data_IF_756993050185
#
_entry.id   IF_756993050185
#
_cell.length_a   1.000
_cell.length_b   1.000
_cell.length_c   1.000
_cell.angle_alpha   90.00
_cell.angle_beta   90.00
_cell.angle_gamma   90.00
#
_symmetry.space_group_name_H-M   'P 1'
#
loop_
_entity.id
_entity.type
_entity.pdbx_description
1 polymer ?
#
# COMPACT_ATOMS: atom_id res chain seq x y z
N UNK A 1 -24.56 -67.90 -19.21
CA UNK A 1 -24.40 -67.17 -20.50
C UNK A 1 -25.29 -65.74 -19.74
N UNK A 2 -24.38 -64.82 -19.46
CA UNK A 2 -25.49 -63.28 -19.03
C UNK A 2 -24.84 -62.36 -20.13
N UNK A 3 -26.31 -61.85 -20.81
CA UNK A 3 -25.73 -60.90 -22.11
C UNK A 3 -26.47 -59.69 -21.37
N UNK A 4 -25.14 -58.95 -21.25
CA UNK A 4 -25.10 -57.69 -21.24
C UNK A 4 -25.52 -56.48 -21.97
N UNK A 5 -27.20 -56.06 -21.94
CA UNK A 5 -27.71 -55.06 -22.86
C UNK A 5 -26.65 -53.85 -22.88
N UNK A 6 -26.19 -53.58 -23.85
CA UNK A 6 -25.88 -51.59 -24.04
C UNK A 6 -26.52 -51.01 -24.18
N UNK A 7 -27.24 -49.82 -23.21
CA UNK A 7 -27.85 -49.02 -24.12
C UNK A 7 -27.09 -47.62 -24.22
N UNK A 8 -27.40 -47.13 -25.46
CA UNK A 8 -26.76 -45.88 -25.65
C UNK A 8 -27.32 -44.80 -25.47
N UNK A 9 -27.17 -44.26 -24.57
CA UNK A 9 -27.69 -42.69 -23.92
C UNK A 9 -27.89 -41.70 -25.18
N UNK A 10 -28.43 -41.72 -26.46
CA UNK A 10 -28.72 -40.50 -27.00
C UNK A 10 -29.18 -39.08 -26.31
N UNK A 11 -28.22 -38.45 -25.96
CA UNK A 11 -28.60 -37.30 -25.64
C UNK A 11 -29.07 -36.10 -26.81
N UNK A 12 -30.66 -36.28 -26.90
CA UNK A 12 -30.78 -35.09 -27.83
C UNK A 12 -30.11 -33.56 -28.03
N UNK A 13 -30.29 -33.13 -29.22
CA UNK A 13 -29.46 -31.59 -29.38
C UNK A 13 -29.66 -30.84 -28.38
N UNK A 14 -30.79 -30.42 -27.66
CA UNK A 14 -30.98 -29.76 -26.53
C UNK A 14 -30.24 -30.01 -25.45
N UNK A 15 -30.48 -30.77 -24.83
CA UNK A 15 -29.88 -30.54 -23.75
C UNK A 15 -28.35 -31.09 -23.92
N UNK A 16 -27.52 -31.37 -24.94
CA UNK A 16 -26.12 -30.98 -25.44
C UNK A 16 -26.06 -29.52 -25.18
N UNK A 17 -26.74 -28.88 -26.17
CA UNK A 17 -26.52 -27.25 -25.79
C UNK A 17 -26.41 -26.70 -24.71
N UNK A 18 -27.57 -27.12 -23.86
CA UNK A 18 -27.82 -26.78 -22.34
C UNK A 18 -26.45 -27.33 -21.03
N UNK A 19 -25.88 -28.78 -21.13
CA UNK A 19 -24.43 -28.83 -20.76
C UNK A 19 -23.37 -28.40 -21.68
N UNK A 20 -23.30 -27.88 -22.37
CA UNK A 20 -22.26 -26.96 -22.89
C UNK A 20 -22.48 -25.37 -22.76
N UNK A 21 -23.73 -24.79 -22.23
CA UNK A 21 -23.90 -23.60 -21.69
C UNK A 21 -23.78 -23.85 -19.67
N UNK A 22 -24.20 -24.59 -19.36
CA UNK A 22 -24.02 -24.68 -17.97
C UNK A 22 -22.49 -25.26 -17.29
N UNK A 23 -21.44 -25.80 -18.29
CA UNK A 23 -19.71 -25.94 -18.41
C UNK A 23 -19.50 -24.19 -18.81
N UNK A 24 -19.98 -23.76 -19.53
CA UNK A 24 -19.44 -22.01 -19.72
C UNK A 24 -19.44 -20.96 -19.07
N UNK A 25 -20.91 -21.37 -17.80
CA UNK A 25 -20.86 -20.54 -17.30
C UNK A 25 -20.44 -20.84 -15.97
N UNK A 26 -20.00 -22.19 -15.80
CA UNK A 26 -19.50 -22.57 -14.21
C UNK A 26 -18.04 -21.92 -14.66
N UNK A 27 -17.19 -22.08 -15.72
CA UNK A 27 -15.74 -21.95 -16.09
C UNK A 27 -16.29 -20.33 -16.07
N UNK A 28 -17.37 -19.16 -15.89
CA UNK A 28 -16.13 -17.42 -16.00
C UNK A 28 -16.91 -17.47 -14.47
N UNK A 29 -17.12 -18.31 -13.36
CA UNK A 29 -17.15 -17.57 -12.14
C UNK A 29 -16.19 -18.23 -11.52
N UNK A 30 -14.91 -19.21 -12.18
CA UNK A 30 -13.63 -19.99 -11.39
C UNK A 30 -12.51 -18.77 -11.53
N UNK A 31 -12.48 -17.81 -11.91
CA UNK A 31 -11.20 -17.20 -12.79
C UNK A 31 -11.44 -15.29 -11.69
N UNK A 32 -11.92 -15.48 -10.33
CA UNK A 32 -11.45 -14.00 -9.53
C UNK A 32 -9.82 -14.79 -9.79
N UNK A 33 -9.15 -13.38 -10.61
CA UNK A 33 -7.77 -13.69 -9.82
C UNK A 33 -7.30 -13.33 -8.39
N UNK A 34 -6.48 -13.62 -7.99
CA UNK A 34 -5.95 -13.34 -6.82
C UNK A 34 -6.12 -11.45 -6.58
N UNK A 35 -6.60 -10.98 -5.64
CA UNK A 35 -6.65 -9.22 -6.10
C UNK A 35 -5.18 -9.02 -5.66
N UNK A 36 -4.47 -7.86 -6.41
CA UNK A 36 -3.66 -7.25 -6.06
C UNK A 36 -3.83 -6.33 -4.78
N UNK A 37 -3.21 -6.01 -4.06
CA UNK A 37 -3.25 -4.97 -2.59
C UNK A 37 -2.64 -4.17 -2.77
N UNK A 38 -2.99 -3.07 -1.92
CA UNK A 38 -2.02 -2.07 -2.01
C UNK A 38 -2.36 -1.12 -0.86
N UNK A 39 -1.20 -1.02 0.36
CA UNK A 39 -1.75 -0.75 2.07
C UNK A 39 -0.96 0.72 1.66
N UNK A 40 -1.18 1.93 2.24
CA UNK A 40 -1.33 3.31 1.67
C UNK A 40 -1.18 4.16 3.24
N UNK A 41 -0.55 4.55 3.82
CA UNK A 41 -0.50 4.58 5.00
C UNK A 41 0.18 6.12 5.35
N UNK A 42 -0.51 7.15 5.70
CA UNK A 42 0.07 8.32 6.22
C UNK A 42 0.74 8.37 7.63
N UNK A 43 1.79 9.51 7.85
CA UNK A 43 2.62 9.48 8.87
C UNK A 43 2.07 10.65 9.80
N UNK A 44 1.34 10.20 10.73
CA UNK A 44 1.04 11.70 11.94
C UNK A 44 -0.43 12.50 11.33
N UNK A 45 -1.03 12.14 10.19
CA UNK A 45 -2.03 12.80 9.53
C UNK A 45 -3.37 12.63 10.92
N UNK A 46 -3.95 13.68 11.22
CA UNK A 46 -4.76 13.85 11.88
C UNK A 46 -6.44 13.62 11.51
N UNK A 47 -7.25 12.82 12.01
CA UNK A 47 -8.25 12.33 11.31
C UNK A 47 -9.26 13.48 10.69
N UNK A 48 -9.37 14.70 11.09
CA UNK A 48 -9.89 15.78 10.68
C UNK A 48 -8.98 16.67 9.67
N UNK A 49 -7.81 16.03 9.22
CA UNK A 49 -7.10 16.61 7.79
C UNK A 49 -7.48 15.94 6.27
N UNK A 50 -8.45 16.08 6.45
CA UNK A 50 -9.45 15.67 5.05
C UNK A 50 -10.21 16.08 4.25
N UNK A 51 -10.96 16.25 3.30
CA UNK A 51 -11.91 17.56 2.89
C UNK A 51 -13.22 16.24 3.20
N UNK A 52 -13.07 15.32 2.95
CA UNK A 52 -14.50 14.60 3.22
C UNK A 52 -14.54 14.18 4.69
N UNK A 53 -13.90 14.92 5.67
CA UNK A 53 -14.44 14.95 6.86
C UNK A 53 -14.37 16.40 7.47
N UNK A 54 -15.09 17.19 6.42
CA UNK A 54 -15.39 18.83 6.51
C UNK A 54 -14.18 19.54 7.15
N UNK A 55 -12.95 19.38 7.09
CA UNK A 55 -11.58 20.08 6.65
C UNK A 55 -11.87 21.59 5.97
N UNK A 56 -12.11 22.46 6.46
CA UNK A 56 -12.73 24.18 6.13
C UNK A 56 -11.17 24.93 4.93
N UNK A 57 -9.74 24.36 4.64
CA UNK A 57 -9.20 24.60 3.87
C UNK A 57 -8.76 23.58 2.83
N UNK A 58 -8.19 22.41 3.78
CA UNK A 58 -7.70 21.60 2.66
C UNK A 58 -8.78 20.84 1.90
N UNK A 59 -8.03 20.56 0.17
CA UNK A 59 -8.86 20.12 -0.11
C UNK A 59 -7.99 18.63 -0.61
N UNK A 60 -8.40 17.52 -0.61
CA UNK A 60 -8.39 16.45 -1.13
C UNK A 60 -8.87 15.17 -1.80
N UNK A 61 -9.08 15.98 -3.11
CA UNK A 61 -10.28 15.41 -4.19
C UNK A 61 -9.94 13.84 -4.48
N UNK A 62 -9.07 13.56 -3.85
CA UNK A 62 -8.73 11.96 -4.80
C UNK A 62 -9.04 10.73 -3.76
N UNK A 63 -8.96 11.47 -2.28
CA UNK A 63 -8.97 10.94 -1.13
C UNK A 63 -10.68 10.98 -0.98
N UNK A 64 -11.40 11.75 -1.35
CA UNK A 64 -13.05 12.28 -1.08
C UNK A 64 -13.57 11.51 -2.17
N UNK A 65 -13.02 11.30 -3.52
CA UNK A 65 -13.50 9.94 -4.51
C UNK A 65 -13.10 8.89 -3.48
N UNK A 66 -12.05 8.49 -3.17
CA UNK A 66 -12.38 7.31 -2.78
C UNK A 66 -12.61 6.74 -1.61
N UNK A 67 -13.25 7.52 -0.57
CA UNK A 67 -14.29 7.91 0.58
C UNK A 67 -15.50 7.49 -0.09
N UNK A 68 -16.05 8.38 -1.43
CA UNK A 68 -17.54 8.66 -2.31
C UNK A 68 -17.40 7.16 -2.88
N UNK A 69 -16.30 6.23 -3.14
CA UNK A 69 -16.40 4.92 -4.03
C UNK A 69 -16.28 3.77 -3.33
N UNK A 70 -15.65 3.93 -1.79
CA UNK A 70 -15.55 2.42 -1.74
C UNK A 70 -15.88 2.53 -0.01
N UNK A 71 -15.27 2.05 0.87
CA UNK A 71 -16.16 1.49 2.52
C UNK A 71 -15.04 2.68 2.93
N UNK A 72 -15.87 3.86 3.68
CA UNK A 72 -15.51 4.02 4.54
C UNK A 72 -15.68 3.66 6.29
N UNK A 73 -14.24 3.82 6.99
CA UNK A 73 -14.69 3.56 8.29
C UNK A 73 -14.55 4.53 9.36
N UNK A 74 -15.99 4.91 10.00
CA UNK A 74 -15.90 5.79 10.79
C UNK A 74 -15.30 5.62 12.13
N UNK A 75 -14.74 4.30 12.33
CA UNK A 75 -14.56 4.22 13.79
C UNK A 75 -13.23 3.34 13.70
N UNK A 76 -11.76 3.72 12.90
CA UNK A 76 -10.93 2.46 12.49
C UNK A 76 -9.81 3.59 13.24
N UNK A 77 -9.03 2.92 14.24
CA UNK A 77 -8.57 3.68 14.95
C UNK A 77 -6.53 2.60 14.68
N UNK A 78 -5.34 3.54 14.19
CA UNK A 78 -4.37 3.16 15.00
C UNK A 78 -4.12 2.27 15.86
N UNK A 79 -3.23 1.19 15.49
CA UNK A 79 -2.71 -0.14 16.57
C UNK A 79 -2.24 0.95 17.57
N UNK A 80 -1.28 2.24 17.91
CA UNK A 80 -0.65 2.59 18.64
C UNK A 80 -1.14 4.37 18.45
N UNK A 81 -0.06 4.80 19.43
CA UNK A 81 -0.32 6.72 19.59
C UNK A 81 0.96 6.91 19.18
N UNK A 82 1.73 6.10 17.98
CA UNK A 82 3.35 6.74 17.02
C UNK A 82 3.46 5.19 16.20
N UNK A 83 4.31 5.51 15.48
CA UNK A 83 4.88 5.09 14.06
C UNK A 83 5.39 3.87 14.43
N UNK A 84 6.21 3.46 14.69
CA UNK A 84 6.75 1.83 14.85
C UNK A 84 5.99 0.80 15.64
N UNK A 85 4.83 1.31 16.61
CA UNK A 85 4.26 0.33 17.06
C UNK A 85 2.89 -0.09 16.31
N UNK A 86 2.61 1.70 15.52
CA UNK A 86 1.04 1.27 14.57
C UNK A 86 2.07 0.52 13.01
N UNK A 87 2.99 0.51 12.93
CA UNK A 87 3.60 -0.24 11.51
C UNK A 87 3.77 -1.71 12.14
N UNK A 88 4.06 -1.63 13.30
CA UNK A 88 4.70 -3.36 13.48
C UNK A 88 2.81 -4.47 13.80
N UNK A 89 1.59 -3.24 14.33
CA UNK A 89 0.45 -3.77 14.61
C UNK A 89 -0.12 -4.35 12.73
N UNK A 90 0.38 -3.33 11.69
CA UNK A 90 -0.24 -3.43 10.70
C UNK A 90 0.30 -4.72 9.49
N UNK A 91 2.15 -4.80 9.88
CA UNK A 91 2.12 -5.77 9.47
C UNK A 91 2.40 -6.97 9.96
N UNK A 92 1.58 -7.48 11.52
CA UNK A 92 1.74 -8.78 11.97
C UNK A 92 0.26 -9.18 12.47
N UNK A 93 -0.73 -8.13 12.60
CA UNK A 93 -2.32 -8.10 12.79
C UNK A 93 -2.19 -8.37 14.43
N UNK A 94 -0.86 -8.05 15.32
CA UNK A 94 -0.67 -8.36 16.82
C UNK A 94 -0.86 -6.85 17.02
N UNK A 95 -1.11 -6.99 18.69
CA UNK A 95 -1.53 -5.64 19.21
C UNK A 95 0.41 -5.06 19.47
N UNK A 96 0.39 -4.07 19.64
CA UNK A 96 2.28 -3.96 19.43
C UNK A 96 3.00 -4.16 21.09
N UNK A 97 2.21 -4.27 22.19
CA UNK A 97 2.48 -5.37 23.48
C UNK A 97 2.94 -6.33 23.09
N UNK A 98 2.31 -7.23 22.02
CA UNK A 98 2.59 -8.92 21.89
C UNK A 98 3.44 -8.58 20.95
N UNK A 99 3.93 -7.68 20.09
CA UNK A 99 5.07 -7.56 18.99
C UNK A 99 6.46 -7.42 19.76
N UNK A 100 5.91 -6.76 20.84
CA UNK A 100 6.99 -5.87 21.59
C UNK A 100 7.65 -4.76 21.11
N UNK A 101 6.73 -4.20 20.20
CA UNK A 101 7.45 -2.55 19.45
C UNK A 101 6.61 -1.23 20.30
N UNK A 102 7.11 -1.25 21.25
CA UNK A 102 6.18 -0.42 22.34
C UNK A 102 6.42 1.20 21.92
N UNK A 103 7.58 2.00 21.28
CA UNK A 103 7.81 3.11 20.89
C UNK A 103 8.25 3.08 20.10
N UNK A 104 8.09 4.38 19.26
CA UNK A 104 9.03 4.34 17.94
C UNK A 104 10.58 4.47 17.82
N UNK A 105 11.22 3.60 16.85
CA UNK A 105 12.51 3.08 17.00
C UNK A 105 12.61 1.90 17.10
N UNK A 106 11.47 0.97 18.11
CA UNK A 106 12.04 -0.20 18.19
C UNK A 106 12.04 -1.13 17.03
N UNK A 107 12.80 -1.93 17.20
CA UNK A 107 12.72 -3.41 16.09
C UNK A 107 11.76 -4.32 15.88
N UNK A 108 11.00 -4.60 14.84
CA UNK A 108 10.22 -5.78 15.10
C UNK A 108 10.97 -6.69 15.12
N UNK A 109 10.97 -7.92 16.32
CA UNK A 109 11.16 -8.94 16.42
C UNK A 109 11.46 -10.15 15.19
N UNK A 110 12.55 -11.07 14.89
CA UNK A 110 12.27 -11.37 13.22
C UNK A 110 11.56 -12.85 13.88
N UNK A 111 11.26 -13.14 15.03
CA UNK A 111 9.99 -14.49 14.95
C UNK A 111 8.67 -13.82 14.66
N UNK A 112 8.64 -12.71 14.46
CA UNK A 112 7.33 -12.36 14.52
C UNK A 112 6.86 -12.66 12.93
N UNK A 113 5.50 -13.46 12.68
CA UNK A 113 4.85 -13.56 10.69
C UNK A 113 4.14 -12.37 10.85
N UNK A 114 4.54 -11.72 9.66
CA UNK A 114 4.06 -10.53 8.48
C UNK A 114 2.98 -11.25 7.56
N UNK A 115 2.20 -10.59 7.12
CA UNK A 115 1.06 -10.50 6.48
C UNK A 115 1.65 -10.72 4.71
N UNK A 116 3.12 -9.93 5.33
CA UNK A 116 4.13 -9.64 3.52
C UNK A 116 4.64 -11.39 3.61
N UNK A 117 4.96 -11.85 4.73
CA UNK A 117 5.37 -13.01 4.69
C UNK A 117 4.46 -14.25 4.02
N UNK A 118 2.99 -14.02 4.45
CA UNK A 118 1.82 -15.02 4.35
C UNK A 118 1.38 -14.88 2.56
N UNK A 119 1.79 -13.53 2.15
CA UNK A 119 1.11 -13.70 0.64
C UNK A 119 2.28 -13.97 -0.02
N UNK A 120 3.37 -13.43 0.09
CA UNK A 120 4.25 -13.74 -0.63
C UNK A 120 4.71 -15.66 -0.88
N UNK A 121 4.38 -16.33 0.29
CA UNK A 121 4.25 -17.49 0.05
C UNK A 121 2.38 -18.41 -0.73
N UNK A 122 1.85 -17.21 -0.72
CA UNK A 122 1.06 -17.69 -1.62
C UNK A 122 0.92 -17.16 -3.30
N UNK A 123 1.99 -16.46 -3.42
CA UNK A 123 2.71 -16.07 -4.70
C UNK A 123 2.40 -14.83 -5.30
N UNK A 124 2.07 -13.75 -4.24
CA UNK A 124 2.35 -12.72 -4.10
C UNK A 124 3.76 -11.89 -4.59
N UNK A 125 4.05 -11.12 -5.41
CA UNK A 125 5.19 -10.22 -5.79
C UNK A 125 4.70 -9.12 -4.64
N UNK A 126 5.66 -9.15 -3.21
CA UNK A 126 5.94 -7.95 -2.10
C UNK A 126 6.41 -6.87 -2.80
N UNK A 127 5.90 -5.71 -2.42
CA UNK A 127 6.83 -5.02 -2.26
C UNK A 127 6.58 -3.57 -0.95
N UNK A 128 7.74 -2.89 -0.45
CA UNK A 128 7.56 -1.91 0.48
C UNK A 128 8.33 -0.65 0.03
N UNK A 129 7.67 0.56 0.10
CA UNK A 129 8.38 1.85 -0.30
C UNK A 129 8.14 3.23 0.57
N UNK A 130 8.76 3.93 0.76
CA UNK A 130 8.99 5.22 2.16
C UNK A 130 9.45 4.45 3.63
N UNK A 131 8.89 5.21 4.29
CA UNK A 131 9.29 5.03 5.58
C UNK A 131 9.03 3.55 6.36
N UNK A 132 10.08 2.88 6.73
CA UNK A 132 9.94 1.49 7.42
C UNK A 132 10.14 1.60 9.06
N UNK A 133 10.90 2.07 9.71
CA UNK A 133 10.97 2.46 11.18
C UNK A 133 10.49 1.42 12.22
N UNK A 134 10.95 0.05 11.71
CA UNK A 134 11.22 -1.18 12.28
C UNK A 134 12.46 -2.11 12.36
N UNK A 135 13.45 -1.33 11.87
CA UNK A 135 14.93 -1.52 11.83
C UNK A 135 15.78 -1.38 12.88
N UNK A 136 15.00 -0.59 14.18
CA UNK A 136 15.96 -0.14 15.61
C UNK A 136 16.38 1.19 15.87
N UNK A 137 15.97 1.86 14.27
CA UNK A 137 17.25 3.24 14.30
C UNK A 137 15.99 4.22 14.56
N UNK A 138 16.48 5.55 14.65
CA UNK A 138 15.41 6.11 14.85
C UNK A 138 16.11 7.63 14.17
N UNK A 139 17.01 7.64 13.45
CA UNK A 139 17.19 9.11 12.49
C UNK A 139 16.48 9.36 11.40
N UNK A 140 15.95 10.57 10.89
CA UNK A 140 14.79 10.82 10.26
C UNK A 140 16.38 10.77 8.82
N UNK A 141 15.68 10.22 7.40
CA UNK A 141 15.74 10.00 6.44
C UNK A 141 17.89 9.02 6.72
N UNK A 142 17.28 8.16 7.59
CA UNK A 142 18.82 7.40 7.39
C UNK A 142 18.36 6.29 6.57
N UNK A 143 19.04 6.04 5.37
CA UNK A 143 19.27 4.77 4.94
C UNK A 143 18.84 3.49 5.22
N UNK A 144 18.24 2.20 5.37
CA UNK A 144 18.32 0.74 5.41
C UNK A 144 19.42 0.21 4.64
N UNK A 145 20.16 -0.50 5.14
CA UNK A 145 21.38 -1.25 4.55
C UNK A 145 20.69 -2.19 4.36
N UNK A 146 21.55 -3.24 3.48
CA UNK A 146 21.67 -4.48 2.89
C UNK A 146 22.15 -5.37 3.81
N UNK A 147 22.72 -5.34 4.54
CA UNK A 147 23.28 -5.55 5.96
C UNK A 147 22.40 -5.49 6.78
N UNK A 148 21.08 -4.72 7.46
CA UNK A 148 20.81 -4.47 8.60
C UNK A 148 19.98 -6.08 8.73
N UNK A 149 20.10 -6.31 10.07
CA UNK A 149 19.19 -7.71 10.46
C UNK A 149 17.54 -7.43 10.33
N UNK A 150 17.38 -5.86 10.01
CA UNK A 150 15.52 -5.68 10.57
C UNK A 150 15.54 -5.11 8.65
N UNK A 151 16.22 -5.05 7.88
CA UNK A 151 15.42 -4.61 6.69
C UNK A 151 14.28 -5.33 6.31
N UNK A 152 13.28 -4.48 5.41
CA UNK A 152 12.20 -5.28 4.95
C UNK A 152 11.97 -6.66 4.12
N UNK A 153 13.07 -6.77 3.72
CA UNK A 153 13.81 -8.08 3.17
C UNK A 153 13.12 -9.30 4.18
N UNK A 154 13.36 -9.04 5.43
CA UNK A 154 13.44 -10.00 6.56
C UNK A 154 12.02 -10.06 6.80
N UNK A 155 11.75 -9.58 6.31
CA UNK A 155 10.07 -9.32 6.79
C UNK A 155 8.90 -9.94 5.54
N UNK A 156 9.49 -10.56 4.20
CA UNK A 156 8.98 -10.99 3.46
C UNK A 156 8.49 -10.01 2.20
N UNK A 157 9.40 -8.94 1.93
CA UNK A 157 9.27 -7.88 0.96
C UNK A 157 10.39 -8.62 0.01
N UNK A 158 10.22 -8.59 -1.24
CA UNK A 158 11.08 -8.97 -2.08
C UNK A 158 11.81 -7.90 -2.52
N UNK A 159 11.05 -6.81 -2.83
CA UNK A 159 11.48 -5.45 -3.48
C UNK A 159 10.82 -4.30 -2.25
N UNK A 160 12.21 -3.12 -1.99
CA UNK A 160 12.29 -2.57 -1.37
C UNK A 160 13.18 -1.01 -1.59
N UNK A 161 12.15 -0.23 -1.35
CA UNK A 161 12.61 1.27 -1.49
C UNK A 161 12.53 2.47 -0.48
N UNK A 162 13.08 2.31 0.68
CA UNK A 162 12.85 2.58 2.09
C UNK A 162 13.82 3.54 2.42
N UNK A 163 13.58 4.12 3.99
CA UNK A 163 14.37 4.76 5.10
C UNK A 163 13.89 4.64 6.34
N UNK A 164 14.71 4.72 7.22
CA UNK A 164 14.06 4.13 8.45
C UNK A 164 13.30 4.83 9.20
N UNK A 165 13.19 6.48 9.07
CA UNK A 165 12.38 7.51 9.70
C UNK A 165 11.41 8.21 8.57
N UNK A 166 11.39 9.29 9.16
CA UNK A 166 10.25 10.28 8.32
C UNK A 166 11.83 10.71 6.92
N UNK A 167 10.96 10.96 5.93
CA UNK A 167 11.81 11.73 4.79
C UNK A 167 11.13 13.02 4.72
N UNK A 168 11.76 13.73 3.76
CA UNK A 168 11.12 15.14 2.91
C UNK A 168 11.36 15.04 1.55
N UNK A 169 11.56 16.35 1.74
CA UNK A 169 11.47 16.74 -0.37
C UNK A 169 12.63 16.34 -0.85
N UNK A 170 13.20 15.54 -1.89
CA UNK A 170 14.46 15.04 -2.45
C UNK A 170 15.39 14.57 -1.77
N UNK A 171 14.51 13.14 -1.38
CA UNK A 171 14.88 12.04 -0.30
C UNK A 171 15.96 11.28 -0.64
N UNK A 172 17.23 11.21 0.06
CA UNK A 172 18.15 9.97 0.41
C UNK A 172 17.09 8.54 0.50
N UNK A 173 17.14 7.60 -0.49
CA UNK A 173 16.51 6.42 -0.47
C UNK A 173 16.99 5.23 -0.58
N UNK A 174 17.22 4.00 0.45
CA UNK A 174 17.64 2.85 -0.21
C UNK A 174 16.94 1.77 -0.73
N UNK A 175 17.34 1.87 -2.57
CA UNK A 175 16.85 0.52 -2.40
C UNK A 175 17.34 -0.76 -2.58
N UNK A 176 16.83 -1.86 -1.54
CA UNK A 176 18.02 -3.24 -1.04
C UNK A 176 19.03 -3.24 -1.01
N UNK A 177 19.14 -1.78 -0.19
CA UNK A 177 20.98 -1.30 0.13
C UNK A 177 21.59 -0.67 -0.44
N UNK A 178 21.52 0.16 -1.46
CA UNK A 178 21.84 1.16 -2.74
C UNK A 178 21.14 2.12 -2.61
N UNK A 179 22.10 3.33 -1.98
CA UNK A 179 21.49 4.68 -1.94
C UNK A 179 21.10 5.24 -3.41
N UNK A 180 20.12 5.81 -3.30
CA UNK A 180 19.39 6.43 -4.64
C UNK A 180 18.76 8.08 -4.28
N UNK A 181 19.91 9.20 -4.69
CA UNK A 181 19.15 10.49 -4.82
C UNK A 181 17.63 10.60 -5.20
N UNK A 182 17.06 11.49 -4.94
CA UNK A 182 15.24 12.06 -5.37
C UNK A 182 14.97 13.18 -5.53
N UNK A 183 14.56 13.56 -6.64
CA UNK A 183 14.21 14.84 -6.53
C UNK A 183 12.54 14.90 -6.39
N UNK A 184 11.93 16.28 -5.26
CA UNK A 184 10.63 16.34 -5.33
C UNK A 184 10.07 15.84 -4.20
N UNK A 185 8.94 15.76 -4.02
CA UNK A 185 8.37 15.28 -3.01
C UNK A 185 7.96 14.16 -2.25
N UNK A 186 8.59 13.63 -0.87
CA UNK A 186 8.76 12.57 -0.46
C UNK A 186 7.62 11.28 -1.13
N UNK A 187 6.19 12.17 -1.32
CA UNK A 187 4.95 10.91 -1.33
C UNK A 187 5.09 11.16 -2.89
N UNK A 188 5.26 11.56 -3.55
CA UNK A 188 5.07 11.95 -5.05
C UNK A 188 6.31 10.56 -5.03
N UNK A 189 7.40 10.82 -4.81
CA UNK A 189 8.31 9.99 -5.30
C UNK A 189 8.41 8.51 -4.87
N UNK A 190 7.94 8.24 -3.39
CA UNK A 190 7.34 6.61 -2.91
C UNK A 190 6.59 6.24 -3.71
N UNK A 191 5.38 6.69 -4.30
CA UNK A 191 4.16 6.54 -5.03
C UNK A 191 4.74 6.23 -6.24
N UNK A 192 5.35 7.33 -6.87
CA UNK A 192 6.23 6.80 -8.36
C UNK A 192 6.59 5.65 -8.31
N UNK A 193 7.73 5.29 -7.42
CA UNK A 193 8.50 3.96 -7.91
C UNK A 193 7.44 2.69 -6.74
N UNK A 194 6.12 2.83 -6.41
CA UNK A 194 5.30 1.98 -6.53
C UNK A 194 4.77 1.48 -7.77
N UNK A 195 4.36 2.63 -8.08
CA UNK A 195 3.12 2.35 -9.25
C UNK A 195 4.28 1.53 -10.81
N UNK A 196 5.91 2.36 -10.52
CA UNK A 196 6.75 1.23 -11.38
C UNK A 196 6.67 -0.25 -11.52
N UNK A 197 6.54 -0.45 -10.16
CA UNK A 197 7.02 -2.25 -9.03
C UNK A 197 5.53 -2.40 -9.80
N UNK A 198 4.27 -1.88 -9.94
CA UNK A 198 2.87 -2.43 -10.06
C UNK A 198 2.92 -2.48 -11.60
N UNK A 199 3.16 -1.32 -12.53
CA UNK A 199 3.54 -1.36 -13.77
C UNK A 199 3.90 -2.78 -14.78
N UNK A 200 5.17 -3.25 -13.46
CA UNK A 200 6.46 -4.37 -14.32
C UNK A 200 5.59 -5.77 -13.32
N UNK A 201 4.80 -5.86 -12.85
CA UNK A 201 4.49 -6.79 -11.73
C UNK A 201 2.65 -7.41 -12.08
N UNK A 202 2.29 -6.49 -11.88
CA UNK A 202 0.95 -6.75 -11.65
C UNK A 202 0.37 -6.95 -13.31
N UNK A 203 0.67 -7.08 -14.23
CA UNK A 203 0.22 -8.00 -15.43
C UNK A 203 0.79 -9.47 -15.06
N UNK A 204 1.23 -10.00 -14.45
CA UNK A 204 1.85 -11.31 -14.71
C UNK A 204 1.36 -12.06 -12.95
N UNK A 205 1.66 -11.33 -12.16
CA UNK A 205 1.15 -12.26 -10.79
C UNK A 205 0.68 -11.22 -9.97
N UNK A 206 -0.16 -11.58 -8.91
CA UNK A 206 -1.17 -10.62 -7.91
C UNK A 206 0.08 -10.26 -7.02
N UNK A 207 0.10 -8.61 -6.58
CA UNK A 207 0.73 -7.99 -5.81
C UNK A 207 0.16 -7.50 -4.56
N UNK A 208 1.24 -7.66 -3.65
CA UNK A 208 1.10 -6.92 -2.33
C UNK A 208 2.14 -5.90 -2.25
N UNK A 209 1.54 -4.89 -2.32
CA UNK A 209 2.58 -3.60 -2.52
C UNK A 209 2.15 -2.62 -0.71
N UNK A 210 2.90 -1.85 -0.09
CA UNK A 210 3.38 -1.13 0.96
C UNK A 210 3.63 0.12 0.37
N UNK A 211 3.17 1.34 0.74
CA UNK A 211 3.74 2.94 0.47
C UNK A 211 3.10 3.31 1.72
N UNK A 212 4.25 3.39 2.71
CA UNK A 212 4.21 4.19 4.12
C UNK A 212 4.91 5.65 3.93
N UNK A 213 4.48 6.36 3.78
CA UNK A 213 4.58 7.76 3.67
C UNK A 213 5.47 8.56 5.00
N UNK A 214 6.14 9.14 4.76
CA UNK A 214 6.99 10.42 5.58
C UNK A 214 5.85 11.24 6.27
N UNK A 215 4.92 11.48 5.05
CA UNK A 215 3.87 12.87 5.02
C UNK A 215 3.01 12.45 6.17
N UNK A 216 2.54 13.80 6.70
CA UNK A 216 2.87 14.62 6.79
C UNK A 216 3.53 15.11 8.36
N UNK A 217 4.23 14.01 8.80
CA UNK A 217 5.08 14.32 9.98
C UNK A 217 5.89 15.75 9.61
N UNK A 218 5.95 15.70 11.00
CA UNK A 218 7.14 17.08 11.31
C UNK A 218 8.58 16.65 11.32
N UNK A 219 9.09 17.55 10.66
CA UNK A 219 9.41 18.80 9.94
C UNK A 219 8.51 18.33 8.56
N UNK A 220 7.76 19.94 8.35
CA UNK A 220 7.24 19.53 7.08
C UNK A 220 7.47 20.26 6.20
N UNK A 221 7.99 20.10 4.74
CA UNK A 221 8.27 20.73 3.84
C UNK A 221 7.88 20.69 2.47
N UNK A 222 6.54 21.33 2.48
CA UNK A 222 5.90 21.71 0.53
C UNK A 222 6.72 22.03 -0.07
N UNK A 223 6.29 22.20 -1.77
CA UNK A 223 6.84 23.41 -2.64
C UNK A 223 6.11 24.33 -2.44
N UNK A 224 6.98 25.49 -3.06
CA UNK A 224 6.01 27.05 -2.83
C UNK A 224 4.47 26.95 -3.59
N UNK A 225 4.68 25.78 -4.59
CA UNK A 225 3.50 25.55 -5.94
C UNK A 225 2.04 25.05 -4.46
N UNK A 226 2.83 24.01 -3.61
CA UNK A 226 1.53 23.43 -3.04
C UNK A 226 1.27 24.12 -1.60
N UNK A 227 2.08 25.09 -1.30
CA UNK A 227 2.11 26.38 -0.25
C UNK A 227 1.10 27.35 -0.57
N UNK A 228 0.92 27.53 -1.95
CA UNK A 228 0.35 28.69 -2.65
C UNK A 228 -1.36 29.15 -2.43
N UNK A 229 -2.15 27.69 -2.37
CA UNK A 229 -3.57 27.98 -1.96
C UNK A 229 -3.40 28.40 -0.75
N UNK A 230 -2.53 27.98 0.31
CA UNK A 230 -2.26 28.41 2.02
C UNK A 230 -1.70 30.19 2.25
N UNK A 231 -1.90 30.64 1.21
CA UNK A 231 -0.37 32.03 1.63
C UNK A 231 -1.14 32.59 2.62
N UNK A 232 -2.38 32.46 3.10
CA UNK A 232 -2.92 33.59 3.90
C UNK A 232 -2.56 32.85 5.38
N UNK A 233 -2.43 31.41 5.38
CA UNK A 233 -1.97 30.92 6.66
C UNK A 233 -0.55 31.06 7.35
N UNK A 234 -0.31 30.82 8.88
CA UNK A 234 0.64 30.75 9.18
C UNK A 234 1.87 29.66 8.10
N UNK A 235 2.86 29.95 8.46
CA UNK A 235 4.07 29.10 7.35
C UNK A 235 3.93 27.71 7.86
N UNK A 236 3.91 27.26 9.00
CA UNK A 236 3.61 25.72 9.23
C UNK A 236 2.53 25.14 8.45
N UNK A 237 1.26 25.66 8.72
CA UNK A 237 0.24 25.10 8.30
C UNK A 237 -0.14 25.27 6.55
N UNK A 238 0.63 26.14 5.70
CA UNK A 238 0.90 26.42 4.50
C UNK A 238 1.98 25.13 4.12
N UNK A 239 3.10 24.83 4.57
CA UNK A 239 3.59 23.29 4.91
C UNK A 239 2.57 22.44 5.03
N UNK A 240 2.30 21.84 6.07
CA UNK A 240 1.39 20.92 6.82
C UNK A 240 0.21 20.46 5.51
N UNK A 241 -0.36 21.53 5.02
CA UNK A 241 -1.36 21.53 4.18
C UNK A 241 -0.86 21.25 2.66
N UNK A 242 0.06 21.90 2.52
CA UNK A 242 0.91 21.38 1.10
C UNK A 242 1.50 20.04 1.03
N UNK A 243 1.86 19.70 1.88
CA UNK A 243 2.18 18.20 1.60
C UNK A 243 1.19 17.41 1.73
N UNK A 244 0.09 17.70 2.08
CA UNK A 244 -1.23 16.78 1.95
C UNK A 244 -1.66 16.78 1.00
N UNK A 245 -1.90 17.80 -0.02
CA UNK A 245 -2.11 18.27 -0.98
C UNK A 245 -1.40 17.42 -2.37
N UNK A 246 0.06 17.35 -2.20
CA UNK A 246 1.29 16.42 -2.87
C UNK A 246 0.57 14.45 -2.19
N UNK A 247 0.73 14.41 -1.37
CA UNK A 247 0.09 13.26 -0.70
C UNK A 247 -1.18 12.70 -1.38
N UNK A 248 -2.09 13.61 -1.30
CA UNK A 248 -3.40 12.88 -1.89
C UNK A 248 -3.37 12.97 -3.44
N UNK A 249 -2.29 13.92 -4.61
CA UNK A 249 -2.14 13.57 -5.79
C UNK A 249 -1.52 12.67 -5.87
N UNK A 250 -0.75 12.60 -5.03
CA UNK A 250 0.02 11.07 -5.59
C UNK A 250 -0.80 9.73 -5.43
N UNK A 251 -1.89 9.47 -4.41
CA UNK A 251 -2.68 8.34 -4.76
C UNK A 251 -3.77 8.65 -5.71
N UNK A 252 -3.92 10.26 -6.72
CA UNK A 252 -4.78 9.86 -7.63
C UNK A 252 -4.34 9.78 -8.92
N UNK A 253 -2.53 9.79 -8.48
CA UNK A 253 -1.73 8.60 -9.76
C UNK A 253 -1.53 7.40 -9.61
N UNK A 254 -1.44 6.85 -8.41
CA UNK A 254 -1.81 5.48 -8.21
C UNK A 254 -2.94 4.73 -8.63
N UNK A 255 -4.38 5.54 -8.42
CA UNK A 255 -5.50 5.10 -9.26
C UNK A 255 -5.60 5.40 -10.67
N UNK A 256 -4.46 5.87 -11.44
CA UNK A 256 -4.33 6.25 -12.52
C UNK A 256 -3.85 5.26 -13.15
N UNK A 257 -3.27 5.13 -12.54
CA UNK A 257 -2.16 3.46 -12.97
C UNK A 257 -2.55 2.65 -13.03
N UNK A 258 -3.72 2.52 -11.65
CA UNK A 258 -4.31 1.25 -11.86
C UNK A 258 -4.86 0.63 -13.07
N UNK A 259 -5.79 1.42 -13.17
CA UNK A 259 -7.03 1.81 -14.89
C UNK A 259 -5.91 1.55 -15.85
N UNK A 260 -4.87 2.16 -15.98
CA UNK A 260 -3.84 1.90 -17.37
C UNK A 260 -3.71 0.70 -17.11
N UNK A 261 -3.21 0.39 -16.27
CA UNK A 261 -2.50 -1.20 -15.91
C UNK A 261 -3.74 -2.54 -16.55
N UNK A 262 -4.70 -1.92 -16.47
CA UNK A 262 -6.35 -2.64 -16.27
C UNK A 262 -6.47 -3.95 -15.07
N UNK A 263 -5.73 -3.49 -13.64
CA UNK A 263 -6.28 -3.79 -12.88
C UNK A 263 -7.11 -3.37 -11.97
N UNK A 264 -7.66 -2.15 -11.71
CA UNK A 264 -7.69 -1.50 -10.98
C UNK A 264 -9.54 -1.78 -10.47
N UNK A 265 -10.21 -2.76 -11.07
CA UNK A 265 -11.58 -3.61 -10.78
C UNK A 265 -10.86 -5.04 -9.55
N UNK A 266 -9.55 -5.07 -9.56
CA UNK A 266 -9.02 -6.56 -8.97
C UNK A 266 -8.15 -5.97 -7.89
N UNK A 267 -8.12 -4.58 -7.58
CA UNK A 267 -7.21 -4.22 -6.43
C UNK A 267 -7.90 -3.51 -5.37
#
# INVERSE_FOLDING_TARGET
MAAMYHFPLHLTSPMKALFLSILLLTSAVACAGQPHIVLVMADDQGWGQTSYNGHPQLKTPHLDAMAANGLRFNRFYAGASNCSPSRATVLTGRSNDRTGVQNHGYPLRLQEKTVAQALRKAGYATAHFGKWHLNGLRGPGVPVLAGDTHHPGAFGFEHWLTVTNYFDRDPLLSRMGEFEEYEGDSSEVAMEQAIRFLKERAPTQPTFTVVWYGTPHDPMIASEEDRKPFADLPLEYQHQYGEIMAMDRSIGNLRSALREIGVAENT
#
